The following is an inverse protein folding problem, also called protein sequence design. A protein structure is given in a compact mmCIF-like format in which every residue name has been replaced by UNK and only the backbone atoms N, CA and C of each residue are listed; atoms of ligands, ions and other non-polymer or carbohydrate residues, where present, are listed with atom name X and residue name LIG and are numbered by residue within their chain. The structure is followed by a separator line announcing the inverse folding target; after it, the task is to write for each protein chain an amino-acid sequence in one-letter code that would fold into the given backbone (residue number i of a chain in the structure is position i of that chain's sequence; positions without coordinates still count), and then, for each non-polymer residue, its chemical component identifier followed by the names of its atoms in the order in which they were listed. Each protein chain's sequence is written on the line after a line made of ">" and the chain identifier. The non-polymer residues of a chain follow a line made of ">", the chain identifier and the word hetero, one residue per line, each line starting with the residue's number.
data_IF_743688544633
#
_entry.id   IF_743688544633
#
_cell.length_a   1.000
_cell.length_b   1.000
_cell.length_c   1.000
_cell.angle_alpha   90.00
_cell.angle_beta   90.00
_cell.angle_gamma   90.00
#
_symmetry.space_group_name_H-M   'P 1'
#
loop_
_entity.id
_entity.type
_entity.pdbx_description
1 polymer ?
#
# COMPACT_ATOMS: atom_id res chain seq x y z
N UNK A 1 2.62 -13.62 31.59
CA UNK A 1 3.01 -12.74 30.23
C UNK A 1 1.69 -12.77 29.50
N UNK A 2 0.60 -11.63 29.57
CA UNK A 2 -0.38 -11.63 28.75
C UNK A 2 0.02 -11.60 27.56
N UNK A 3 0.19 -12.43 26.35
CA UNK A 3 0.14 -11.89 24.79
C UNK A 3 -0.89 -10.86 24.21
N UNK A 4 0.36 -9.85 23.68
CA UNK A 4 -0.92 -8.99 23.01
C UNK A 4 -1.31 -9.25 21.96
N UNK A 5 -1.91 -10.76 21.48
CA UNK A 5 -3.14 -11.03 21.52
C UNK A 5 -4.53 -10.97 22.39
N UNK A 6 -4.77 -10.95 23.22
CA UNK A 6 -5.44 -11.35 24.31
C UNK A 6 -6.03 -9.95 24.46
N UNK A 7 -5.61 -8.50 24.46
CA UNK A 7 -5.74 -7.32 24.64
C UNK A 7 -6.63 -6.65 23.08
N UNK A 8 -5.80 -7.28 22.31
CA UNK A 8 -6.46 -6.73 20.65
C UNK A 8 -8.32 -7.40 20.59
N UNK A 9 -8.64 -8.38 21.29
CA UNK A 9 -9.53 -9.58 20.90
C UNK A 9 -10.39 -8.35 21.30
N UNK A 10 -10.26 -7.68 22.68
CA UNK A 10 -11.51 -6.99 23.74
C UNK A 10 -11.68 -5.75 22.83
N UNK A 11 -11.41 -5.37 21.94
CA UNK A 11 -11.77 -3.81 21.51
C UNK A 11 -12.73 -4.22 19.75
N UNK A 12 -14.08 -3.54 20.03
CA UNK A 12 -15.03 -3.80 19.41
C UNK A 12 -14.68 -3.56 17.63
N UNK A 13 -13.33 -2.67 17.35
CA UNK A 13 -12.87 -2.91 16.17
C UNK A 13 -12.20 -4.11 15.53
N UNK A 14 -12.05 -5.14 16.00
CA UNK A 14 -11.38 -5.79 15.56
C UNK A 14 -12.93 -6.85 15.33
N UNK A 15 -14.03 -7.20 15.09
CA UNK A 15 -15.21 -7.41 14.50
C UNK A 15 -15.42 -7.44 12.89
N UNK A 16 -14.25 -6.51 12.37
CA UNK A 16 -14.35 -6.46 11.15
C UNK A 16 -12.91 -6.51 10.39
N UNK A 17 -12.98 -7.60 9.26
CA UNK A 17 -11.28 -7.63 8.52
C UNK A 17 -11.49 -6.38 7.73
N UNK A 18 -12.09 -5.68 7.72
CA UNK A 18 -12.14 -4.43 6.76
C UNK A 18 -12.02 -3.19 7.60
N UNK A 19 -11.39 -2.19 6.89
CA UNK A 19 -11.48 -0.41 7.34
C UNK A 19 -12.16 -0.11 7.44
N UNK A 20 -13.23 0.09 8.27
CA UNK A 20 -14.79 0.99 8.41
C UNK A 20 -14.48 2.08 7.56
N UNK A 21 -15.18 2.20 6.73
CA UNK A 21 -15.34 3.72 6.04
C UNK A 21 -15.19 5.10 7.08
N UNK A 22 -15.70 4.86 8.16
CA UNK A 22 -15.62 5.88 8.77
C UNK A 22 -14.60 6.02 9.25
N UNK A 23 -13.28 5.19 9.82
CA UNK A 23 -12.25 5.26 9.92
C UNK A 23 -11.37 6.00 8.88
N UNK A 24 -11.51 6.06 7.56
CA UNK A 24 -11.43 5.81 6.60
C UNK A 24 -11.61 7.75 6.57
N UNK A 25 -12.65 7.99 6.60
CA UNK A 25 -12.88 9.35 6.59
C UNK A 25 -12.75 10.36 7.74
N UNK A 26 -11.96 9.58 8.93
CA UNK A 26 -11.64 10.40 9.70
C UNK A 26 -10.54 10.93 9.58
N UNK A 27 -9.86 9.81 9.11
CA UNK A 27 -8.09 9.49 8.71
C UNK A 27 -7.93 10.94 7.76
N UNK A 28 -8.87 10.58 6.85
CA UNK A 28 -9.01 11.45 5.73
C UNK A 28 -8.73 13.50 6.38
N UNK A 29 -9.92 13.58 7.57
CA UNK A 29 -10.01 14.76 7.80
C UNK A 29 -8.66 15.38 8.72
N UNK A 30 -8.24 14.32 9.44
CA UNK A 30 -7.39 14.39 10.31
C UNK A 30 -5.53 14.88 9.66
N UNK A 31 -5.94 14.08 8.49
CA UNK A 31 -4.66 14.17 7.82
C UNK A 31 -4.57 15.33 6.77
N UNK A 32 -5.97 15.57 6.48
CA UNK A 32 -5.64 16.36 5.22
C UNK A 32 -5.20 18.26 5.71
N UNK A 33 -4.87 18.74 5.03
CA UNK A 33 -3.82 20.19 5.38
C UNK A 33 -4.69 20.73 5.66
N UNK A 34 -5.05 21.82 7.23
CA UNK A 34 -5.49 22.47 7.63
C UNK A 34 -5.34 24.00 6.62
N UNK A 35 -6.12 24.60 6.38
CA UNK A 35 -5.89 25.66 5.84
C UNK A 35 -4.73 26.56 6.16
N UNK A 36 -4.20 26.60 7.66
CA UNK A 36 -2.93 27.08 7.47
C UNK A 36 -1.45 26.69 7.14
N UNK A 37 -1.45 25.66 6.23
CA UNK A 37 -0.58 24.56 6.24
C UNK A 37 -0.63 25.39 4.03
N UNK A 38 -1.75 25.77 3.39
CA UNK A 38 -2.07 25.71 2.20
C UNK A 38 -1.80 25.05 1.47
N UNK A 39 -1.71 23.84 2.14
CA UNK A 39 -1.14 22.06 0.92
C UNK A 39 -2.64 21.92 0.64
N UNK A 40 -2.63 21.67 -1.07
CA UNK A 40 -4.23 20.81 -1.18
C UNK A 40 -4.20 19.27 -1.10
N UNK A 41 -5.50 18.83 -1.04
CA UNK A 41 -5.56 17.30 -1.21
C UNK A 41 -5.03 17.25 -2.76
N UNK A 42 -5.23 17.89 -3.52
CA UNK A 42 -4.57 17.51 -4.72
C UNK A 42 -2.56 17.69 -5.27
N UNK A 43 -2.13 18.09 -3.60
CA UNK A 43 -0.58 18.31 -4.08
C UNK A 43 -0.39 16.57 -3.79
N UNK A 44 1.08 16.79 -5.01
CA UNK A 44 1.73 15.27 -5.46
C UNK A 44 2.03 14.78 -4.37
N UNK A 45 2.45 15.59 -2.85
CA UNK A 45 2.52 14.58 -1.91
C UNK A 45 1.76 14.03 -1.05
N UNK A 46 0.71 14.12 -1.33
CA UNK A 46 -0.25 13.43 -0.80
C UNK A 46 -1.30 12.69 -1.57
N UNK A 47 -0.97 12.99 -2.97
CA UNK A 47 -1.80 12.21 -3.83
C UNK A 47 -1.30 11.95 -5.08
N UNK A 48 -0.26 11.07 -4.78
CA UNK A 48 0.92 11.00 -5.70
C UNK A 48 0.30 10.27 -7.50
N UNK A 49 -0.79 10.09 -7.08
CA UNK A 49 -1.80 10.17 -8.71
C UNK A 49 -2.11 11.26 -9.49
N UNK A 50 -1.28 12.27 -8.94
CA UNK A 50 -1.16 13.63 -10.00
C UNK A 50 -0.39 13.80 -10.56
N UNK A 51 0.90 13.49 -10.15
CA UNK A 51 1.98 13.72 -10.58
C UNK A 51 3.21 12.63 -10.46
N UNK A 52 3.93 12.28 -11.16
CA UNK A 52 4.79 11.14 -11.22
C UNK A 52 6.08 11.44 -10.60
N UNK A 53 6.55 10.82 -9.33
CA UNK A 53 7.79 11.62 -8.70
C UNK A 53 8.78 10.93 -9.71
N UNK A 54 9.46 12.53 -9.99
CA UNK A 54 10.62 12.25 -10.00
C UNK A 54 11.30 11.58 -9.06
N UNK A 55 12.48 10.28 -9.96
CA UNK A 55 12.99 9.66 -8.60
C UNK A 55 14.03 8.62 -9.32
N UNK A 56 15.59 8.53 -9.13
CA UNK A 56 16.49 8.06 -9.89
C UNK A 56 16.80 6.24 -9.16
N UNK A 57 15.67 6.65 -7.73
CA UNK A 57 15.51 5.14 -6.56
C UNK A 57 14.78 4.51 -7.58
N UNK A 58 14.77 2.87 -7.44
CA UNK A 58 14.09 1.86 -7.93
C UNK A 58 13.06 1.92 -6.69
N UNK A 59 11.49 1.75 -7.90
CA UNK A 59 10.40 1.56 -6.92
C UNK A 59 9.33 0.38 -7.27
N UNK A 60 9.32 -0.18 -5.76
CA UNK A 60 8.24 -1.35 -5.57
C UNK A 60 7.05 -1.04 -6.00
N UNK A 61 6.25 -1.56 -6.11
CA UNK A 61 4.93 -1.49 -5.83
C UNK A 61 3.80 -2.97 -6.03
N UNK A 62 3.36 -3.27 -4.64
CA UNK A 62 2.77 -4.47 -4.37
C UNK A 62 1.17 -4.29 -4.03
N UNK A 63 0.43 -4.77 -4.51
CA UNK A 63 -0.99 -5.10 -4.01
C UNK A 63 -1.66 -6.16 -4.14
N UNK A 64 -3.16 -5.86 -3.54
CA UNK A 64 -3.95 -6.82 -3.85
C UNK A 64 -5.22 -6.90 -4.83
N UNK A 65 -5.94 -7.45 -5.62
CA UNK A 65 -6.86 -7.80 -6.66
C UNK A 65 -7.66 -7.57 -6.04
N UNK A 66 -8.00 -7.97 -4.88
CA UNK A 66 -9.47 -7.38 -4.15
C UNK A 66 -9.30 -6.85 -3.22
N UNK A 67 -8.57 -5.56 -3.20
CA UNK A 67 -8.23 -4.27 -1.98
C UNK A 67 -9.39 -3.41 -2.72
N UNK A 68 -9.88 -1.90 -1.95
CA UNK A 68 -10.63 -0.67 -1.99
C UNK A 68 -9.53 -0.19 -2.98
N UNK A 69 -8.53 0.60 -2.59
CA UNK A 69 -7.77 1.32 -3.49
C UNK A 69 -6.79 0.70 -4.56
N UNK A 70 -7.26 -0.40 -5.28
CA UNK A 70 -6.82 -1.21 -6.13
C UNK A 70 -6.57 0.36 -7.64
N UNK A 71 -7.99 0.33 -8.04
CA UNK A 71 -7.60 1.87 -9.02
C UNK A 71 -7.15 2.31 -8.95
N UNK A 72 -6.76 3.04 -7.50
CA UNK A 72 -5.66 3.95 -7.36
C UNK A 72 -4.02 3.79 -7.44
N UNK A 73 -4.06 2.71 -6.77
CA UNK A 73 -2.61 2.49 -7.30
C UNK A 73 -2.32 1.58 -8.58
N UNK A 74 -3.50 1.00 -9.62
CA UNK A 74 -3.34 0.74 -10.60
C UNK A 74 -2.80 2.08 -11.42
N UNK A 75 -3.70 3.47 -11.40
CA UNK A 75 -3.38 4.67 -11.75
C UNK A 75 -1.81 5.45 -11.64
N UNK A 76 -1.56 4.68 -10.27
CA UNK A 76 -0.17 5.22 -9.64
C UNK A 76 0.64 4.43 -10.38
N UNK A 77 0.74 3.25 -11.02
CA UNK A 77 1.77 1.96 -11.31
C UNK A 77 1.72 2.77 -12.95
N UNK A 78 0.56 3.36 -13.51
CA UNK A 78 0.68 3.55 -15.05
C UNK A 78 1.09 5.39 -14.90
N UNK A 79 0.97 5.90 -14.10
CA UNK A 79 2.01 7.30 -13.83
C UNK A 79 3.30 6.86 -13.81
N UNK A 80 3.45 6.23 -12.85
CA UNK A 80 5.04 6.27 -12.56
C UNK A 80 5.70 5.45 -13.43
N UNK A 81 5.16 4.01 -13.65
CA UNK A 81 6.05 3.62 -15.14
C UNK A 81 6.25 3.65 -16.17
N UNK A 82 5.38 5.34 -16.88
CA UNK A 82 5.58 6.01 -17.63
C UNK A 82 6.38 6.87 -17.44
N UNK A 83 7.17 6.93 -17.30
CA UNK A 83 8.17 8.31 -16.65
C UNK A 83 9.50 7.83 -15.77
N UNK A 84 9.85 5.93 -15.74
CA UNK A 84 10.43 5.29 -14.95
C UNK A 84 11.34 4.86 -16.05
N UNK A 85 12.62 4.63 -15.84
CA UNK A 85 13.56 4.23 -16.62
C UNK A 85 13.42 2.84 -16.77
N UNK A 86 13.56 2.50 -17.70
CA UNK A 86 13.80 0.77 -17.91
C UNK A 86 14.41 -0.13 -16.56
N UNK A 87 13.87 -1.38 -15.96
CA UNK A 87 14.29 -1.64 -14.22
C UNK A 87 13.87 -0.95 -13.21
N UNK A 88 13.76 0.53 -13.54
CA UNK A 88 13.21 0.76 -12.22
C UNK A 88 12.62 1.16 -11.72
N UNK A 89 10.84 0.10 -12.50
CA UNK A 89 9.96 0.54 -11.19
C UNK A 89 9.22 -0.80 -11.74
N UNK A 90 9.04 -1.57 -10.71
CA UNK A 90 8.64 -3.21 -10.85
C UNK A 90 6.98 -3.36 -9.79
N UNK A 91 6.46 -4.21 -10.45
CA UNK A 91 4.86 -4.83 -9.71
C UNK A 91 4.80 -5.61 -9.75
N UNK A 92 3.65 -6.25 -8.59
CA UNK A 92 3.15 -7.11 -8.05
C UNK A 92 1.64 -7.21 -7.60
N UNK A 93 1.00 -7.99 -8.22
CA UNK A 93 -0.65 -8.09 -8.07
C UNK A 93 -0.56 -9.33 -6.91
N UNK A 94 -0.87 -9.46 -6.05
CA UNK A 94 -1.74 -10.72 -5.78
C UNK A 94 -3.06 -10.82 -5.85
N UNK A 95 -3.44 -12.16 -6.65
CA UNK A 95 -5.02 -12.46 -6.77
C UNK A 95 -5.56 -12.40 -6.17
N UNK A 96 -6.82 -12.04 -5.58
CA UNK A 96 -7.70 -12.13 -4.75
C UNK A 96 -7.12 -11.63 -3.36
N UNK A 97 -6.32 -11.27 -3.29
CA UNK A 97 -5.74 -10.55 -1.58
C UNK A 97 -6.26 -8.92 -1.15
N UNK A 98 -6.70 -9.19 -0.04
CA UNK A 98 -7.58 -8.13 0.40
C UNK A 98 -6.35 -6.94 0.79
N UNK A 99 -6.44 -5.83 1.12
CA UNK A 99 -5.57 -5.05 1.75
C UNK A 99 -4.52 -5.49 3.17
N UNK A 100 -3.58 -5.44 3.38
CA UNK A 100 -2.56 -5.34 4.81
C UNK A 100 -2.84 -7.04 4.78
N UNK A 101 -2.27 -7.48 3.92
CA UNK A 101 -2.05 -8.98 4.06
C UNK A 101 -0.99 -9.50 5.01
N UNK A 102 0.31 -8.48 4.83
CA UNK A 102 1.44 -8.74 5.49
C UNK A 102 1.12 -8.52 7.29
N UNK A 103 -0.11 -7.78 7.39
CA UNK A 103 -0.39 -8.00 9.01
C UNK A 103 -0.94 -9.08 9.08
N UNK A 104 -2.34 -9.28 8.24
CA UNK A 104 -3.31 -10.27 8.27
C UNK A 104 -3.28 -11.53 7.68
N UNK A 105 -2.21 -12.06 7.21
CA UNK A 105 -1.64 -13.18 6.56
C UNK A 105 -1.57 -14.60 7.70
N UNK A 106 -0.65 -14.43 9.41
CA UNK A 106 -0.96 -15.22 10.12
C UNK A 106 -2.28 -15.76 10.55
N UNK A 107 -3.01 -14.82 10.31
CA UNK A 107 -4.70 -14.87 10.63
C UNK A 107 -5.43 -15.32 9.76
N UNK A 108 -5.62 -14.80 8.63
CA UNK A 108 -6.24 -15.43 7.11
C UNK A 108 -6.06 -16.24 6.28
N UNK A 109 -4.98 -16.63 6.54
CA UNK A 109 -4.13 -17.88 5.64
C UNK A 109 -3.45 -17.37 4.13
N UNK A 110 -2.85 -16.45 4.03
CA UNK A 110 -2.20 -16.10 3.08
C UNK A 110 -0.49 -15.81 2.98
N UNK A 111 -0.47 -16.89 3.04
CA UNK A 111 1.47 -16.78 4.21
C UNK A 111 2.10 -17.07 2.66
N UNK A 112 1.59 -18.08 1.38
CA UNK A 112 2.47 -18.61 0.97
C UNK A 112 2.56 -17.15 -0.14
N UNK A 113 1.23 -16.24 -0.39
CA UNK A 113 1.25 -15.59 -1.57
C UNK A 113 1.71 -14.10 -0.88
N UNK A 114 2.08 -14.18 0.38
CA UNK A 114 3.56 -13.23 1.07
C UNK A 114 4.86 -13.27 0.70
N UNK A 115 4.90 -14.78 0.85
CA UNK A 115 6.22 -15.25 0.67
C UNK A 115 6.70 -15.12 -0.56
N UNK A 116 6.07 -15.25 -1.45
CA UNK A 116 6.05 -15.42 -2.67
C UNK A 116 6.34 -13.36 -3.12
N UNK A 117 5.61 -12.83 -2.44
CA UNK A 117 5.54 -11.53 -2.64
C UNK A 117 6.85 -10.99 -2.33
N UNK A 118 7.37 -11.52 -1.71
CA UNK A 118 8.43 -10.72 -1.13
C UNK A 118 9.76 -11.27 -1.83
N UNK A 119 9.95 -12.82 -2.37
CA UNK A 119 10.79 -13.11 -2.86
C UNK A 119 10.79 -12.26 -4.99
N UNK A 120 9.62 -12.10 -4.77
CA UNK A 120 9.44 -11.13 -6.63
C UNK A 120 10.21 -9.53 -5.91
N UNK A 121 9.96 -9.19 -4.62
CA UNK A 121 10.62 -8.08 -4.21
C UNK A 121 11.79 -8.31 -4.05
N UNK A 122 12.44 -9.31 -3.74
CA UNK A 122 14.22 -9.62 -3.35
C UNK A 122 14.56 -9.52 -4.90
N UNK A 123 13.88 -10.54 -5.78
CA UNK A 123 13.94 -10.68 -7.61
C UNK A 123 14.48 -9.20 -8.24
N UNK A 124 13.56 -8.41 -7.95
CA UNK A 124 13.51 -6.90 -8.26
C UNK A 124 14.72 -6.43 -7.82
N UNK A 125 15.42 -6.24 -6.67
CA UNK A 125 15.83 -5.32 -5.94
C UNK A 125 17.39 -6.21 -6.65
N UNK A 126 17.51 -7.57 -6.54
CA UNK A 126 18.57 -8.31 -6.79
C UNK A 126 19.22 -8.21 -8.48
N UNK A 127 18.16 -7.87 -9.26
CA UNK A 127 18.28 -7.48 -10.68
C UNK A 127 18.44 -6.25 -11.11
N UNK A 128 18.83 -5.24 -9.83
CA UNK A 128 19.64 -4.29 -9.42
C UNK A 128 18.77 -2.95 -9.48
N UNK A 129 17.52 -2.95 -9.93
CA UNK A 129 16.64 -1.83 -9.89
C UNK A 129 17.10 -1.08 -10.91
N UNK A 130 17.76 -1.21 -11.73
CA UNK A 130 19.13 -0.40 -12.21
C UNK A 130 19.25 0.85 -11.39
N UNK A 131 20.17 0.69 -10.98
CA UNK A 131 21.20 1.95 -10.54
C UNK A 131 21.66 2.40 -11.88
#
# INVERSE_FOLDING_TARGET
>A
MITTVEVANERPAIKVDHVALELIAWAYREFLPRKETRVDRSDPYLSPNTVAVPTRIPIWVQWGSAEALREDIEKFVQLQSSTSREGCFGTYEIPHAPRDIFALAPLLGWKSEISKAVEEAIRFLDNGGAL
#
